data_IF_139789575693
#
_entry.id   IF_139789575693
#
_cell.length_a   1.000
_cell.length_b   1.000
_cell.length_c   1.000
_cell.angle_alpha   90.00
_cell.angle_beta   90.00
_cell.angle_gamma   90.00
#
_symmetry.space_group_name_H-M   'P 1'
#
loop_
_entity.id
_entity.type
_entity.pdbx_description
1 polymer ?
#
# COMPACT_ATOMS: atom_id res chain seq x y z
N UNK A 1 6.64 5.38 47.08
CA UNK A 1 5.45 5.53 46.71
C UNK A 1 6.15 6.73 45.91
N UNK A 2 7.01 5.81 44.56
CA UNK A 2 7.76 6.85 43.98
C UNK A 2 7.96 6.09 42.73
N UNK A 3 7.20 6.27 41.98
CA UNK A 3 7.90 6.16 39.87
C UNK A 3 6.66 7.27 39.31
N UNK A 4 6.84 8.73 39.20
CA UNK A 4 6.20 9.59 38.47
C UNK A 4 5.82 8.90 37.31
N UNK A 5 5.28 8.24 36.37
CA UNK A 5 5.14 8.24 35.37
C UNK A 5 5.02 9.29 34.47
N UNK A 6 6.23 10.34 33.49
CA UNK A 6 6.21 11.24 33.75
C UNK A 6 5.42 11.62 32.35
N UNK A 7 4.07 11.56 31.83
CA UNK A 7 3.62 11.54 31.01
C UNK A 7 3.90 12.91 29.64
N UNK A 8 5.76 12.90 29.45
CA UNK A 8 6.03 14.43 28.79
C UNK A 8 5.34 14.00 27.16
N UNK A 9 4.09 13.98 26.81
CA UNK A 9 3.94 13.67 25.30
C UNK A 9 2.80 15.03 24.72
N UNK A 10 2.94 15.89 25.70
CA UNK A 10 1.66 17.17 25.92
C UNK A 10 1.81 18.48 24.91
N UNK A 11 3.44 18.80 24.38
CA UNK A 11 3.51 19.78 24.00
C UNK A 11 4.49 20.02 22.94
N UNK A 12 4.50 19.15 21.92
CA UNK A 12 5.28 19.06 20.64
C UNK A 12 4.21 18.61 19.82
N UNK A 13 2.94 18.41 19.85
CA UNK A 13 1.97 18.08 18.97
C UNK A 13 1.41 18.48 17.70
N UNK A 14 1.65 19.66 17.62
CA UNK A 14 0.51 20.70 16.27
C UNK A 14 1.02 20.67 15.08
N UNK A 15 2.53 20.34 14.38
CA UNK A 15 2.35 20.47 13.48
C UNK A 15 3.84 19.06 12.55
N UNK A 16 4.79 19.03 13.69
CA UNK A 16 5.23 17.64 13.43
C UNK A 16 4.75 16.19 13.23
N UNK A 17 3.72 16.37 14.43
CA UNK A 17 3.00 15.00 14.18
C UNK A 17 1.92 15.14 13.20
N UNK A 18 1.59 15.85 12.98
CA UNK A 18 0.78 15.85 11.59
C UNK A 18 1.67 15.85 10.53
N UNK A 19 2.45 16.28 10.04
CA UNK A 19 3.90 15.98 8.90
C UNK A 19 4.23 14.27 9.30
N UNK A 20 4.48 13.97 10.23
CA UNK A 20 4.79 12.29 10.29
C UNK A 20 3.08 11.60 10.00
N UNK A 21 1.79 11.60 10.26
CA UNK A 21 1.11 11.08 9.66
C UNK A 21 0.62 11.15 8.58
N UNK A 22 0.78 12.40 7.67
CA UNK A 22 0.65 13.00 6.62
C UNK A 22 1.87 11.85 5.49
N UNK A 23 3.36 11.55 5.71
CA UNK A 23 4.20 10.88 5.51
C UNK A 23 4.15 9.46 5.56
N UNK A 24 3.29 9.12 6.47
CA UNK A 24 2.72 7.55 6.75
C UNK A 24 1.77 7.35 5.84
N UNK A 25 0.61 8.49 5.78
CA UNK A 25 -0.49 7.88 4.63
C UNK A 25 0.46 7.87 3.27
N UNK A 26 1.26 8.98 2.92
CA UNK A 26 1.70 8.75 1.45
C UNK A 26 2.34 7.69 1.13
N UNK A 27 3.03 7.11 2.23
CA UNK A 27 3.95 6.08 1.73
C UNK A 27 3.14 4.80 1.75
N UNK A 28 2.51 4.63 2.66
CA UNK A 28 0.97 3.34 2.25
C UNK A 28 0.72 3.71 0.81
N UNK A 29 0.19 4.86 0.08
CA UNK A 29 -0.29 5.09 -0.91
C UNK A 29 0.61 4.89 -1.92
N UNK A 30 1.64 5.03 -1.66
CA UNK A 30 2.54 5.36 -2.48
C UNK A 30 3.11 3.39 -3.06
N UNK A 31 3.30 2.42 -1.63
CA UNK A 31 2.96 0.98 -1.47
C UNK A 31 1.89 0.59 -2.44
N UNK A 32 0.85 0.96 -2.52
CA UNK A 32 -0.03 0.15 -2.86
C UNK A 32 -0.25 0.79 -4.43
N UNK A 33 0.09 1.79 -4.66
CA UNK A 33 0.44 2.05 -6.18
C UNK A 33 1.28 1.47 -6.82
N UNK A 34 2.58 0.98 -5.78
CA UNK A 34 3.87 0.32 -6.61
C UNK A 34 3.74 -0.74 -6.89
N UNK A 35 2.70 -1.54 -6.21
CA UNK A 35 2.29 -3.05 -5.87
C UNK A 35 1.29 -3.07 -7.58
N UNK A 36 0.51 -2.21 -7.27
CA UNK A 36 -0.24 -2.09 -8.64
C UNK A 36 0.40 -2.14 -9.79
N UNK A 37 1.36 -0.89 -9.50
CA UNK A 37 1.82 -1.22 -10.94
C UNK A 37 3.17 -2.58 -11.49
N UNK A 38 3.30 -2.92 -10.36
CA UNK A 38 4.27 -4.23 -10.53
C UNK A 38 3.59 -5.41 -11.12
N UNK A 39 2.34 -5.74 -10.35
CA UNK A 39 1.34 -6.83 -10.86
C UNK A 39 0.56 -6.99 -11.72
N UNK A 40 0.65 -5.16 -12.07
CA UNK A 40 -0.12 -5.03 -13.67
C UNK A 40 0.93 -5.49 -14.65
N UNK A 41 2.10 -5.09 -14.48
CA UNK A 41 2.97 -5.23 -15.32
C UNK A 41 3.58 -6.57 -15.59
N UNK A 42 3.59 -7.23 -14.56
CA UNK A 42 4.42 -8.59 -14.37
C UNK A 42 3.22 -9.35 -15.12
N UNK A 43 1.50 -10.01 -14.91
CA UNK A 43 0.70 -9.62 -15.31
C UNK A 43 0.36 -9.87 -17.16
N UNK A 44 0.72 -8.49 -17.11
CA UNK A 44 1.04 -7.86 -18.96
C UNK A 44 1.76 -8.13 -19.57
N UNK A 45 3.31 -8.88 -18.98
CA UNK A 45 4.34 -9.31 -19.81
C UNK A 45 3.48 -10.72 -19.74
N UNK A 46 3.14 -11.43 -19.51
CA UNK A 46 2.72 -12.67 -19.52
C UNK A 46 2.06 -13.02 -21.10
N UNK A 47 2.19 -14.10 -21.55
CA UNK A 47 1.48 -14.59 -23.07
C UNK A 47 0.20 -14.76 -22.54
N UNK A 48 -0.87 -14.83 -23.31
CA UNK A 48 -2.15 -15.07 -23.20
C UNK A 48 -2.43 -16.45 -23.28
N UNK A 49 -1.17 -18.03 -23.59
CA UNK A 49 -1.15 -19.23 -22.36
C UNK A 49 -1.24 -18.91 -21.56
N UNK A 50 0.01 -18.30 -20.56
CA UNK A 50 0.32 -18.25 -19.72
C UNK A 50 -1.16 -17.67 -18.55
N UNK A 51 -1.67 -16.84 -19.50
CA UNK A 51 -2.74 -16.13 -18.57
C UNK A 51 -4.20 -17.69 -18.41
N UNK A 52 -3.97 -17.91 -19.82
CA UNK A 52 -5.40 -18.65 -19.61
C UNK A 52 -4.98 -20.21 -18.56
N UNK A 53 -3.53 -20.39 -18.95
CA UNK A 53 -3.48 -21.17 -17.57
C UNK A 53 -3.91 -21.07 -16.42
N UNK A 54 -3.87 -20.06 -16.15
CA UNK A 54 -3.84 -19.28 -14.64
C UNK A 54 -5.38 -18.98 -14.73
N UNK A 55 -6.10 -19.30 -15.68
CA UNK A 55 -7.84 -18.90 -15.52
C UNK A 55 -8.29 -17.59 -15.85
N UNK A 56 -6.93 -16.95 -16.48
CA UNK A 56 -7.16 -15.09 -16.44
C UNK A 56 -7.20 -14.98 -17.86
N UNK A 57 -8.25 -13.97 -18.00
CA UNK A 57 -8.06 -13.03 -19.18
C UNK A 57 -7.24 -11.69 -19.61
N UNK A 58 -6.83 -11.11 -20.11
CA UNK A 58 -6.50 -10.00 -20.83
C UNK A 58 -7.38 -8.16 -19.87
N UNK A 59 -8.33 -8.68 -20.15
CA UNK A 59 -9.22 -7.21 -19.82
C UNK A 59 -9.32 -7.84 -17.80
N UNK A 60 -9.02 -8.74 -17.53
CA UNK A 60 -8.94 -9.06 -15.61
C UNK A 60 -7.93 -8.64 -15.02
N UNK A 61 -6.48 -8.23 -15.74
CA UNK A 61 -5.43 -7.74 -15.37
C UNK A 61 -5.58 -6.32 -14.21
N UNK A 62 -6.40 -5.64 -14.81
CA UNK A 62 -6.80 -4.53 -14.66
C UNK A 62 -7.40 -4.33 -13.18
N UNK A 63 -8.20 -5.77 -13.22
CA UNK A 63 -8.87 -5.76 -11.56
C UNK A 63 -8.27 -6.54 -10.94
N UNK A 64 -7.26 -7.85 -11.46
CA UNK A 64 -6.53 -8.45 -10.07
C UNK A 64 -5.21 -7.31 -9.35
N UNK A 65 -4.81 -6.90 -10.21
CA UNK A 65 -3.77 -5.74 -9.87
C UNK A 65 -4.40 -4.50 -9.05
N UNK A 66 -5.53 -4.25 -8.81
CA UNK A 66 -6.18 -3.67 -8.14
C UNK A 66 -6.23 -4.25 -6.88
N UNK A 67 -7.20 -5.66 -6.88
CA UNK A 67 -7.22 -6.36 -5.65
C UNK A 67 -6.12 -6.53 -5.07
N UNK A 68 -4.88 -6.73 -5.56
CA UNK A 68 -3.63 -6.74 -4.80
C UNK A 68 -3.19 -5.64 -4.12
N UNK A 69 -3.18 -4.89 -4.60
CA UNK A 69 -2.99 -3.83 -4.28
C UNK A 69 -3.90 -3.07 -2.95
N UNK A 70 -5.11 -3.10 -2.99
CA UNK A 70 -6.19 -2.57 -2.07
C UNK A 70 -6.59 -2.87 -1.49
N UNK A 71 -6.84 -4.56 -1.70
CA UNK A 71 -7.62 -5.38 -0.77
C UNK A 71 -6.76 -6.33 -0.12
N UNK A 72 -5.03 -6.38 -0.35
CA UNK A 72 -4.48 -7.12 0.54
C UNK A 72 -4.08 -6.99 2.09
#
# INVERSE_FOLDING_TARGET
MAYATEQNTSTQSGFSGRIASMMTSLRERNARRKLFKETRNELSALSNRELSDLGLHRSMIRRVAWQAAYEA
#
